data_IF_567275362988
#
_entry.id   IF_567275362988
#
_cell.length_a   1.000
_cell.length_b   1.000
_cell.length_c   1.000
_cell.angle_alpha   90.00
_cell.angle_beta   90.00
_cell.angle_gamma   90.00
#
_symmetry.space_group_name_H-M   'P 1'
#
loop_
_entity.id
_entity.type
_entity.pdbx_description
1 polymer ?
#
# COMPACT_ATOMS: atom_id res chain seq x y z
N UNK A 1 -3.54 1.56 -10.43
CA UNK A 1 -4.02 0.73 -8.79
C UNK A 1 -4.92 -0.52 -8.69
N UNK A 2 -6.64 -0.07 -9.34
CA UNK A 2 -7.16 -0.93 -9.47
C UNK A 2 -6.66 -2.89 -10.37
N UNK A 3 -5.89 -2.12 -11.46
CA UNK A 3 -5.45 -3.54 -11.82
C UNK A 3 -4.21 -4.50 -10.81
N UNK A 4 -3.91 -3.86 -10.16
CA UNK A 4 -2.80 -4.23 -9.26
C UNK A 4 -3.34 -5.11 -8.27
N UNK A 5 -4.78 -4.59 -8.22
CA UNK A 5 -5.62 -5.07 -6.63
C UNK A 5 -5.47 -6.68 -7.38
N UNK A 6 -6.33 -6.50 -8.53
CA UNK A 6 -6.69 -7.67 -9.44
C UNK A 6 -5.83 -8.42 -9.68
N UNK A 7 -4.32 -8.16 -10.12
CA UNK A 7 -3.47 -9.34 -10.11
C UNK A 7 -3.08 -9.79 -8.67
N UNK A 8 -3.34 -8.94 -7.59
CA UNK A 8 -2.87 -9.59 -6.36
C UNK A 8 -4.21 -10.59 -6.10
N UNK A 9 -5.29 -10.19 -5.89
CA UNK A 9 -6.36 -11.27 -5.88
C UNK A 9 -5.86 -12.44 -6.64
N UNK A 10 -6.15 -12.59 -7.83
CA UNK A 10 -5.85 -13.33 -9.08
C UNK A 10 -4.59 -14.64 -8.42
N UNK A 11 -3.95 -14.04 -7.96
CA UNK A 11 -2.53 -14.47 -7.00
C UNK A 11 -3.14 -15.28 -6.32
N UNK A 12 -3.87 -15.39 -4.90
CA UNK A 12 -4.03 -15.78 -3.97
C UNK A 12 -3.72 -14.82 -2.74
N UNK A 13 -3.10 -13.57 -3.50
CA UNK A 13 -2.59 -12.16 -2.19
C UNK A 13 -3.98 -11.15 -1.98
N UNK A 14 -3.86 -11.80 -0.15
CA UNK A 14 -4.94 -10.66 -0.19
C UNK A 14 -4.54 -9.17 0.67
N UNK A 15 -5.52 -8.41 -0.20
CA UNK A 15 -5.38 -7.10 -0.25
C UNK A 15 -6.19 -6.14 0.94
N UNK A 16 -5.14 -5.52 2.11
CA UNK A 16 -6.02 -5.23 3.17
C UNK A 16 -6.75 -3.84 2.68
N UNK A 17 -5.81 -2.97 1.97
CA UNK A 17 -5.69 -1.48 1.82
C UNK A 17 -5.62 -1.18 0.74
N UNK A 18 -5.95 -0.09 -0.31
CA UNK A 18 -7.76 -0.60 -0.31
C UNK A 18 -8.20 -1.63 -0.61
N UNK A 19 -9.21 -2.03 -0.76
CA UNK A 19 -9.97 -3.17 -1.50
C UNK A 19 -10.69 -2.74 -2.75
N UNK A 20 -10.88 -3.53 -3.80
CA UNK A 20 -11.53 -3.41 -4.75
C UNK A 20 -12.72 -2.52 -4.62
N UNK A 21 -13.83 -3.17 -3.91
CA UNK A 21 -15.25 -3.24 -3.79
C UNK A 21 -15.07 -1.74 -3.09
N UNK A 22 -14.36 -1.17 -2.55
CA UNK A 22 -14.24 0.03 -1.30
C UNK A 22 -13.85 1.31 -2.14
N UNK A 23 -13.49 1.07 -3.45
CA UNK A 23 -13.04 2.01 -4.23
C UNK A 23 -14.32 2.88 -4.75
N UNK A 24 -14.71 3.85 -4.33
CA UNK A 24 -16.13 4.93 -4.92
C UNK A 24 -15.49 5.77 -6.07
N UNK A 25 -14.76 6.26 -6.12
CA UNK A 25 -14.18 7.82 -6.91
C UNK A 25 -12.55 7.53 -6.85
N UNK A 26 -12.62 6.79 -8.06
CA UNK A 26 -11.05 6.30 -8.32
C UNK A 26 -9.99 7.80 -8.92
N UNK A 27 -10.75 8.41 -9.53
CA UNK A 27 -10.54 9.65 -9.94
C UNK A 27 -10.18 10.63 -8.80
N UNK A 28 -10.42 11.35 -7.89
CA UNK A 28 -10.56 11.76 -6.55
C UNK A 28 -9.15 11.79 -6.60
N UNK A 29 -8.42 13.01 -5.70
CA UNK A 29 -7.31 13.08 -4.74
C UNK A 29 -7.58 12.19 -3.79
N UNK A 30 -8.11 11.59 -3.04
CA UNK A 30 -8.78 10.87 -1.94
C UNK A 30 -9.72 9.89 -2.71
N UNK A 31 -9.16 8.49 -2.47
CA UNK A 31 -10.31 7.31 -2.49
C UNK A 31 -10.80 7.61 -1.66
N UNK A 32 -12.27 7.51 -1.78
CA UNK A 32 -13.61 6.88 -0.62
C UNK A 32 -13.65 5.80 -0.97
N UNK A 33 -14.11 5.50 0.30
CA UNK A 33 -14.39 3.48 0.98
C UNK A 33 -15.94 3.69 0.74
N UNK A 34 -16.54 2.83 0.16
CA UNK A 34 -17.68 2.40 0.51
C UNK A 34 -18.48 2.66 1.73
N UNK A 35 -17.72 1.53 2.28
CA UNK A 35 -17.99 1.43 3.51
C UNK A 35 -17.41 2.58 5.06
N UNK A 36 -17.07 3.83 4.52
CA UNK A 36 -16.40 4.99 5.15
C UNK A 36 -17.70 5.81 5.32
N UNK A 37 -17.99 6.25 6.79
CA UNK A 37 -19.25 7.06 7.09
C UNK A 37 -18.59 8.55 6.39
N UNK A 38 -19.52 9.26 5.97
CA UNK A 38 -19.25 10.56 5.82
C UNK A 38 -18.92 11.38 7.19
N UNK A 39 -18.83 10.83 7.84
CA UNK A 39 -18.71 11.89 9.36
C UNK A 39 -17.22 11.16 9.64
N UNK A 40 -16.43 10.57 9.02
CA UNK A 40 -15.02 10.56 9.42
C UNK A 40 -14.26 11.28 8.26
N UNK A 41 -13.13 12.18 9.72
CA UNK A 41 -12.16 13.00 9.16
C UNK A 41 -11.30 12.15 8.74
N UNK A 42 -9.99 13.19 7.58
CA UNK A 42 -9.21 12.43 7.03
C UNK A 42 -8.20 11.31 8.22
N UNK A 43 -8.09 12.03 9.44
CA UNK A 43 -7.30 11.99 9.97
C UNK A 43 -7.97 10.53 10.63
N UNK A 44 -9.32 10.09 10.67
CA UNK A 44 -9.85 8.90 11.45
C UNK A 44 -9.88 7.70 10.36
N UNK A 45 -10.06 8.21 9.05
CA UNK A 45 -9.30 7.54 7.61
C UNK A 45 -8.08 7.17 7.64
N UNK A 46 -6.94 8.15 7.84
CA UNK A 46 -5.61 7.30 7.65
C UNK A 46 -5.50 6.42 9.42
N UNK A 47 -5.99 6.55 10.30
CA UNK A 47 -5.87 5.71 11.23
C UNK A 47 -5.84 4.78 10.57
N UNK A 48 -6.94 4.22 10.17
CA UNK A 48 -7.71 2.85 9.77
C UNK A 48 -6.71 2.63 9.38
N UNK A 49 -6.10 3.54 8.02
CA UNK A 49 -5.02 2.53 7.30
C UNK A 49 -3.46 2.44 8.17
N UNK A 50 -3.36 2.97 8.92
CA UNK A 50 -2.11 2.64 9.52
C UNK A 50 -2.56 1.22 10.57
N UNK A 51 -4.08 1.12 10.96
CA UNK A 51 -4.22 0.01 11.37
C UNK A 51 -3.92 -1.45 10.65
N UNK A 52 -4.55 -1.19 9.41
CA UNK A 52 -3.95 -2.38 8.21
C UNK A 52 -2.95 -2.36 8.07
N UNK A 53 -2.09 -1.42 8.06
CA UNK A 53 -0.39 -1.72 8.38
C UNK A 53 0.29 -2.81 9.01
N UNK A 54 -0.04 -2.41 10.06
CA UNK A 54 0.53 -3.70 11.16
C UNK A 54 -0.50 -4.85 10.87
N UNK A 55 -1.03 -5.09 10.04
CA UNK A 55 -1.85 -6.74 9.98
C UNK A 55 -0.83 -7.15 8.82
N UNK A 56 -0.26 -6.38 8.01
CA UNK A 56 0.05 -6.93 6.60
C UNK A 56 1.22 -7.42 6.58
N UNK A 57 1.92 -8.35 5.79
CA UNK A 57 2.90 -8.97 6.00
C UNK A 57 4.30 -7.55 4.67
N UNK A 58 3.92 -6.74 4.19
CA UNK A 58 4.26 -5.97 2.95
C UNK A 58 3.60 -4.65 2.74
N UNK A 59 3.82 -3.45 2.74
CA UNK A 59 2.97 -2.43 1.42
C UNK A 59 3.54 -2.20 0.69
N UNK A 60 2.99 -2.23 -0.83
CA UNK A 60 3.27 -2.00 -1.99
C UNK A 60 2.34 -0.73 -2.29
N UNK A 61 3.15 0.47 -2.89
CA UNK A 61 2.93 1.90 -3.03
C UNK A 61 3.00 1.34 -4.58
N UNK A 62 2.12 1.87 -5.46
CA UNK A 62 1.77 2.38 -6.72
C UNK A 62 2.09 3.53 -7.13
N UNK A 63 3.29 3.86 -7.37
CA UNK A 63 3.91 5.51 -7.55
C UNK A 63 4.40 5.54 -8.79
N UNK A 64 3.36 5.69 -10.07
CA UNK A 64 3.56 5.70 -11.38
C UNK A 64 4.41 6.95 -11.43
N UNK A 65 5.19 7.14 -12.43
CA UNK A 65 6.33 8.38 -12.50
C UNK A 65 7.28 8.56 -11.25
N UNK A 66 7.17 8.03 -10.37
CA UNK A 66 8.05 8.33 -8.92
C UNK A 66 7.32 9.03 -8.30
N UNK A 67 6.17 9.61 -7.98
CA UNK A 67 5.60 10.14 -7.14
C UNK A 67 5.12 9.73 -6.11
N UNK A 68 5.41 10.48 -4.92
CA UNK A 68 4.70 9.86 -3.68
C UNK A 68 3.96 10.44 -3.19
N UNK A 69 4.35 11.59 -3.34
CA UNK A 69 3.35 12.86 -2.30
C UNK A 69 2.89 12.44 -1.02
N UNK A 70 2.30 13.69 -0.01
CA UNK A 70 2.68 13.58 1.24
C UNK A 70 2.08 13.03 2.13
N UNK A 71 0.78 12.25 2.02
CA UNK A 71 0.17 11.24 2.23
C UNK A 71 1.01 10.09 2.65
N UNK A 72 1.40 9.61 1.33
CA UNK A 72 2.28 8.07 0.88
C UNK A 72 3.52 8.61 1.93
N UNK A 73 4.14 9.57 1.68
CA UNK A 73 5.76 9.56 2.42
C UNK A 73 5.22 9.86 4.11
N UNK A 74 3.87 10.09 4.47
CA UNK A 74 3.62 10.02 6.07
C UNK A 74 3.50 8.49 5.96
N UNK A 75 3.04 7.73 5.42
CA UNK A 75 2.89 6.21 5.51
C UNK A 75 4.31 5.67 5.72
N UNK A 76 4.70 6.20 4.40
CA UNK A 76 5.98 5.28 4.55
C UNK A 76 6.99 5.45 5.63
N UNK A 77 7.00 6.88 6.16
CA UNK A 77 7.91 6.90 7.48
C UNK A 77 7.35 6.22 8.66
N UNK A 78 5.67 6.11 8.95
CA UNK A 78 5.56 5.43 9.23
C UNK A 78 5.90 3.95 9.61
N UNK A 79 5.85 3.33 8.81
CA UNK A 79 6.09 2.08 7.93
C UNK A 79 7.95 1.82 8.72
N UNK A 80 8.92 2.84 8.40
CA UNK A 80 10.03 2.27 8.59
C UNK A 80 10.10 2.84 9.84
N UNK A 81 9.15 3.68 10.39
CA UNK A 81 9.92 3.56 12.20
C UNK A 81 9.02 2.69 13.19
N UNK A 82 8.37 1.99 12.39
CA UNK A 82 7.65 0.48 13.04
C UNK A 82 8.11 -1.11 12.17
N UNK A 83 9.04 -0.76 11.62
CA UNK A 83 9.65 -1.86 10.76
C UNK A 83 8.87 -3.16 10.20
N UNK A 84 8.16 -2.03 8.92
CA UNK A 84 6.91 -2.71 8.11
C UNK A 84 7.40 -2.47 7.11
N UNK A 85 8.13 -3.42 6.44
CA UNK A 85 8.65 -3.23 4.58
C UNK A 85 7.75 -2.76 3.71
N UNK A 86 8.22 -1.44 2.89
CA UNK A 86 7.56 -1.29 1.69
C UNK A 86 8.15 -1.14 0.48
N UNK A 87 8.05 -1.66 -0.34
CA UNK A 87 7.84 -1.86 -1.87
C UNK A 87 7.37 -0.48 -2.42
N UNK A 88 7.49 -0.78 -3.81
CA UNK A 88 7.01 0.44 -4.35
C UNK A 88 7.21 0.27 -5.96
N UNK A 89 6.55 0.29 -6.87
CA UNK A 89 6.09 0.36 -8.44
C UNK A 89 8.05 1.29 -9.24
N UNK A 90 8.17 2.60 -8.93
CA UNK A 90 8.96 3.25 -9.40
C UNK A 90 9.59 3.63 -8.47
N UNK A 91 11.16 3.68 -9.19
CA UNK A 91 12.04 5.07 -7.70
C UNK A 91 11.78 6.03 -7.94
N UNK A 92 11.70 7.24 -7.05
CA UNK A 92 11.69 8.75 -6.82
C UNK A 92 12.84 9.16 -6.20
N UNK A 93 12.53 10.26 -6.17
CA UNK A 93 13.38 10.69 -5.96
C UNK A 93 13.45 12.23 -4.34
N UNK A 94 12.16 12.12 -3.64
CA UNK A 94 11.49 12.56 -2.48
C UNK A 94 12.40 11.56 -1.59
N UNK A 95 12.44 12.31 -0.53
CA UNK A 95 13.25 12.23 0.99
C UNK A 95 12.97 10.55 1.13
N UNK A 96 11.69 9.93 1.27
CA UNK A 96 11.10 8.76 1.67
C UNK A 96 11.41 7.53 1.08
N UNK A 97 11.83 7.83 -0.51
CA UNK A 97 11.63 6.54 -1.15
C UNK A 97 13.18 6.04 -0.23
N UNK A 98 13.63 6.67 0.18
CA UNK A 98 15.44 6.10 0.91
C UNK A 98 14.74 4.83 1.87
N UNK A 99 13.40 4.94 2.39
CA UNK A 99 13.01 4.01 3.55
C UNK A 99 12.41 2.68 2.83
N UNK A 100 12.19 2.76 1.56
CA UNK A 100 11.71 2.03 0.25
C UNK A 100 12.49 0.62 0.69
N UNK A 101 12.01 -0.42 0.74
CA UNK A 101 12.72 -1.86 0.57
C UNK A 101 13.32 -2.07 -0.64
N UNK A 102 12.34 -1.76 -1.92
CA UNK A 102 12.82 -2.03 -3.61
C UNK A 102 11.46 -2.27 -4.10
N UNK A 103 12.07 -1.38 -5.41
CA UNK A 103 11.54 -0.99 -6.39
C UNK A 103 11.45 -2.28 -7.56
N UNK A 104 10.10 -3.04 -7.52
CA UNK A 104 9.71 -3.69 -8.36
C UNK A 104 8.30 -3.61 -8.89
N UNK A 105 8.11 -4.32 -10.14
CA UNK A 105 6.89 -4.39 -11.22
C UNK A 105 5.85 -5.24 -10.27
N UNK A 106 4.78 -5.67 -10.58
CA UNK A 106 3.40 -5.94 -9.43
C UNK A 106 3.99 -7.57 -10.05
N UNK A 107 3.86 -7.85 -10.96
CA UNK A 107 4.77 -9.53 -10.96
C UNK A 107 5.88 -10.17 -10.27
N UNK A 108 6.81 -9.39 -9.92
CA UNK A 108 7.59 -9.44 -9.40
C UNK A 108 7.61 -9.26 -8.06
N UNK A 109 6.32 -8.60 -7.57
CA UNK A 109 6.04 -8.46 -6.13
C UNK A 109 5.34 -9.76 -5.57
N UNK A 110 4.57 -10.16 -6.64
CA UNK A 110 4.18 -11.29 -6.24
C UNK A 110 4.75 -12.26 -5.87
N UNK A 111 5.77 -12.43 -6.31
CA UNK A 111 7.00 -13.58 -6.07
C UNK A 111 7.61 -13.56 -4.85
N UNK A 112 7.91 -11.41 -5.12
CA UNK A 112 8.34 -11.82 -3.39
C UNK A 112 7.36 -12.10 -2.46
N UNK A 113 5.83 -11.58 -2.54
CA UNK A 113 5.40 -11.58 -1.43
C UNK A 113 4.74 -13.32 -1.15
N UNK A 114 5.16 -14.51 -1.67
CA UNK A 114 5.57 -15.90 -1.70
C UNK A 114 6.85 -16.14 -1.16
N UNK A 115 7.70 -15.76 -1.00
CA UNK A 115 9.10 -15.60 -0.50
C UNK A 115 8.33 -14.92 1.06
N UNK A 116 8.03 -14.08 1.12
CA UNK A 116 7.72 -13.67 2.62
C UNK A 116 6.57 -14.31 3.46
N UNK A 117 5.86 -15.02 2.95
CA UNK A 117 4.82 -15.98 2.98
C UNK A 117 5.92 -16.97 4.16
N UNK A 118 6.11 -17.96 3.17
CA UNK A 118 7.08 -18.94 3.72
C UNK A 118 7.74 -18.20 4.35
N UNK A 119 9.01 -17.35 4.77
CA UNK A 119 9.77 -16.69 5.59
C UNK A 119 8.85 -16.99 7.40
N UNK A 120 7.77 -16.22 7.00
CA UNK A 120 6.62 -16.29 7.97
C UNK A 120 6.07 -17.07 8.67
N UNK A 121 5.87 -18.27 7.81
CA UNK A 121 5.62 -19.39 8.14
C UNK A 121 6.40 -20.35 9.10
N UNK A 122 7.90 -19.85 9.18
CA UNK A 122 8.63 -20.72 9.70
C UNK A 122 9.09 -20.28 11.15
#
# INVERSE_FOLDING_TARGET
>A
MTNVIRLFHAKGIEVLSPKEAEILNPNDKFVVFDYDPEHLSEKELEDLVLKKMHKCHFVYLVNPGGYIGLSASFEVGYCAAHGIDVYALEPSNELCAKYIKDFVEPEEMVNLAFQIYEQSSN
#
